data_IF_113519079671
#
_entry.id   IF_113519079671
#
_cell.length_a   1.000
_cell.length_b   1.000
_cell.length_c   1.000
_cell.angle_alpha   90.00
_cell.angle_beta   90.00
_cell.angle_gamma   90.00
#
_symmetry.space_group_name_H-M   'P 1'
#
loop_
_entity.id
_entity.type
_entity.pdbx_description
1 polymer ?
#
# COMPACT_ATOMS: atom_id res chain seq x y z
N UNK A 1 29.25 -7.55 -0.27
CA UNK A 1 27.87 -7.30 -0.08
C UNK A 1 27.37 -8.26 0.81
N UNK A 2 26.66 -7.99 2.36
CA UNK A 2 26.14 -8.94 3.03
C UNK A 2 24.62 -9.57 1.79
N UNK A 3 24.75 -11.18 1.57
CA UNK A 3 23.69 -11.65 1.17
C UNK A 3 22.00 -10.85 1.99
N UNK A 4 21.34 -10.19 1.51
CA UNK A 4 19.81 -10.27 1.83
C UNK A 4 19.14 -11.52 2.32
N UNK A 5 18.71 -11.74 3.00
CA UNK A 5 18.41 -13.20 3.25
C UNK A 5 16.82 -12.97 3.85
N UNK A 6 16.74 -11.88 4.38
CA UNK A 6 14.93 -11.39 4.91
C UNK A 6 14.89 -10.26 4.78
N UNK A 7 13.90 -10.34 4.64
CA UNK A 7 12.56 -8.82 4.25
C UNK A 7 11.19 -8.90 5.16
N UNK A 8 11.42 -7.69 5.95
CA UNK A 8 10.11 -7.51 6.73
C UNK A 8 9.63 -6.35 5.67
N UNK A 9 8.00 -6.88 5.11
CA UNK A 9 7.15 -5.45 4.58
C UNK A 9 5.98 -5.63 5.69
N UNK A 10 6.07 -4.51 6.23
CA UNK A 10 4.64 -4.26 7.34
C UNK A 10 4.05 -3.82 6.36
N UNK A 11 2.85 -3.66 6.29
CA UNK A 11 1.38 -2.93 5.66
C UNK A 11 0.83 -2.31 7.17
N UNK A 12 0.45 -0.92 7.50
CA UNK A 12 -0.26 -0.95 8.11
C UNK A 12 -1.64 -0.27 7.81
N UNK A 13 -2.60 -0.43 8.02
CA UNK A 13 -3.66 -0.06 7.23
C UNK A 13 -4.58 1.06 8.06
N UNK A 14 -5.00 1.76 6.80
CA UNK A 14 -5.76 3.09 7.34
C UNK A 14 -4.90 4.61 8.28
N UNK A 15 -3.67 4.28 7.64
CA UNK A 15 -2.61 5.49 8.22
C UNK A 15 -3.22 6.96 7.08
N UNK A 16 -3.28 7.86 7.98
CA UNK A 16 -3.36 9.41 7.22
C UNK A 16 -2.20 10.10 6.96
N UNK A 17 -1.72 10.42 6.55
CA UNK A 17 -0.13 10.76 6.33
C UNK A 17 -0.43 12.24 7.28
N UNK A 18 -0.95 13.01 7.16
CA UNK A 18 -0.69 14.31 8.13
C UNK A 18 -0.64 13.30 9.88
N UNK A 19 -1.41 12.97 10.29
CA UNK A 19 -1.63 12.48 11.46
C UNK A 19 -0.08 11.31 11.96
N UNK A 20 0.02 10.91 11.23
CA UNK A 20 1.28 10.02 11.37
C UNK A 20 2.67 11.19 11.09
N UNK A 21 2.78 12.09 10.41
CA UNK A 21 3.89 13.50 10.34
C UNK A 21 3.74 14.12 11.69
N UNK A 22 2.12 14.35 12.47
CA UNK A 22 2.35 15.19 13.30
C UNK A 22 2.51 14.51 14.53
N UNK A 23 2.27 13.19 14.43
CA UNK A 23 2.68 12.25 16.07
C UNK A 23 4.33 12.21 16.04
N UNK A 24 4.86 12.03 14.90
CA UNK A 24 6.06 12.19 14.86
C UNK A 24 6.61 13.68 14.95
N UNK A 25 6.10 14.50 14.83
CA UNK A 25 6.72 15.68 15.49
C UNK A 25 6.30 16.37 16.61
N UNK A 26 5.82 15.68 17.40
CA UNK A 26 5.09 15.62 18.77
C UNK A 26 6.11 14.79 19.49
N UNK A 27 6.98 13.91 19.04
CA UNK A 27 8.09 13.04 19.69
C UNK A 27 6.77 11.89 19.87
N UNK A 28 5.53 11.64 19.54
CA UNK A 28 5.02 10.18 20.31
C UNK A 28 5.45 8.85 19.20
N UNK A 29 6.23 9.05 18.47
CA UNK A 29 6.44 7.68 17.44
C UNK A 29 8.31 7.59 17.49
N UNK A 30 8.85 7.38 18.23
CA UNK A 30 10.22 7.86 18.32
C UNK A 30 11.11 6.99 17.82
N UNK A 31 10.79 5.26 17.42
CA UNK A 31 11.19 4.36 16.93
C UNK A 31 10.89 4.67 15.17
N UNK A 32 9.70 5.20 14.94
CA UNK A 32 9.22 5.40 13.15
C UNK A 32 10.27 6.70 13.33
N UNK A 33 10.29 7.63 13.81
CA UNK A 33 11.82 9.04 13.71
C UNK A 33 12.99 8.28 13.66
N UNK A 34 13.31 7.85 14.69
CA UNK A 34 14.03 6.94 14.35
C UNK A 34 14.81 5.81 13.20
N UNK A 35 13.68 5.35 12.48
CA UNK A 35 13.73 5.03 11.19
C UNK A 35 14.33 5.84 9.82
N UNK A 36 13.22 7.34 10.39
CA UNK A 36 13.37 7.92 9.27
C UNK A 36 14.40 8.37 9.04
N UNK A 37 15.21 9.10 9.96
CA UNK A 37 16.25 9.22 10.31
C UNK A 37 17.92 8.61 9.48
N UNK A 38 17.60 7.23 10.04
CA UNK A 38 18.69 6.16 9.68
C UNK A 38 18.49 6.00 7.97
N UNK A 39 17.32 5.78 7.31
CA UNK A 39 16.65 5.53 6.29
C UNK A 39 15.96 6.44 5.24
N UNK A 40 15.54 5.78 4.29
CA UNK A 40 14.72 6.45 3.23
C UNK A 40 13.17 6.22 3.40
N UNK A 41 12.71 7.81 3.26
CA UNK A 41 11.10 7.85 3.39
C UNK A 41 10.38 8.96 2.38
N UNK A 42 9.31 8.86 1.91
CA UNK A 42 8.84 9.62 1.20
C UNK A 42 7.21 10.02 1.85
N UNK A 43 6.92 11.19 1.48
CA UNK A 43 5.77 12.17 2.16
C UNK A 43 4.49 11.61 0.82
N UNK A 44 5.23 11.57 -0.26
CA UNK A 44 4.27 11.51 -1.13
C UNK A 44 3.91 10.54 -1.87
N UNK A 45 3.09 9.22 -1.30
CA UNK A 45 2.98 8.09 -1.64
C UNK A 45 1.75 8.42 -1.97
N UNK A 46 1.25 7.67 -3.26
CA UNK A 46 0.06 7.85 -3.54
C UNK A 46 -0.63 6.55 -3.82
N UNK A 47 -1.79 6.05 -3.45
CA UNK A 47 -2.07 4.75 -3.19
C UNK A 47 -3.43 4.54 -4.41
N UNK A 48 -3.85 3.15 -4.87
CA UNK A 48 -4.31 2.88 -6.10
C UNK A 48 -6.02 3.35 -5.55
N UNK A 49 -6.55 3.39 -6.58
CA UNK A 49 -7.86 3.72 -6.68
C UNK A 49 -8.68 2.49 -7.27
N UNK A 50 -9.78 2.16 -6.50
CA UNK A 50 -10.21 3.14 -5.28
C UNK A 50 -9.40 2.75 -4.13
N UNK A 51 -9.28 3.22 -2.66
CA UNK A 51 -8.44 3.34 -1.83
C UNK A 51 -9.19 2.58 -0.74
N UNK A 52 -9.21 1.31 -0.89
CA UNK A 52 -10.05 0.08 -0.25
C UNK A 52 -8.78 -1.21 0.02
N UNK A 53 -8.60 -1.55 1.42
CA UNK A 53 -8.35 -2.67 1.92
C UNK A 53 -7.38 -3.46 0.56
N UNK A 54 -8.61 -4.11 0.24
CA UNK A 54 -8.18 -5.60 -0.25
C UNK A 54 -7.51 -5.48 -1.77
N UNK A 55 -8.35 -4.64 -2.47
CA UNK A 55 -7.50 -4.02 -3.56
C UNK A 55 -5.85 -3.64 -3.71
N UNK A 56 -6.05 -2.49 -2.74
CA UNK A 56 -4.43 -1.89 -2.76
C UNK A 56 -3.83 -2.40 -2.29
N UNK A 57 -3.79 -4.08 -0.83
CA UNK A 57 -2.96 -4.53 -0.57
C UNK A 57 -2.51 -6.12 -1.88
N UNK A 58 -3.38 -6.16 -2.45
CA UNK A 58 -2.86 -7.17 -3.56
C UNK A 58 -2.10 -6.15 -5.00
N UNK A 59 -1.81 -4.84 -4.83
CA UNK A 59 -1.09 -4.03 -5.98
C UNK A 59 0.04 -4.16 -4.83
N UNK A 60 0.10 -3.76 -3.55
CA UNK A 60 1.60 -3.48 -2.71
C UNK A 60 2.00 -5.00 -2.89
N UNK A 61 1.36 -6.32 -3.16
CA UNK A 61 2.21 -7.83 -2.62
C UNK A 61 2.71 -7.83 -4.36
N UNK A 62 1.55 -7.39 -5.22
CA UNK A 62 2.60 -8.02 -6.68
C UNK A 62 2.95 -6.78 -7.40
N UNK A 63 3.29 -5.78 -7.06
CA UNK A 63 3.92 -4.52 -7.46
C UNK A 63 2.99 -4.09 -8.80
N UNK A 64 1.78 -4.11 -9.06
CA UNK A 64 1.18 -4.06 -10.13
C UNK A 64 -0.29 -3.13 -9.50
N UNK A 65 -1.19 -2.45 -10.79
CA UNK A 65 -2.39 -1.59 -10.74
C UNK A 65 -3.31 -2.61 -10.48
N UNK A 66 -4.18 -1.89 -10.45
CA UNK A 66 -5.76 -2.76 -10.93
C UNK A 66 -5.90 -2.62 -12.29
N UNK A 67 -7.15 -3.38 -13.21
CA UNK A 67 -6.87 -2.94 -14.54
C UNK A 67 -7.79 -4.19 -14.95
N UNK A 68 -7.48 -4.06 -16.89
CA UNK A 68 -8.24 -5.44 -17.18
C UNK A 68 -6.50 -6.36 -17.69
N UNK A 69 -6.78 -7.37 -16.56
CA UNK A 69 -5.59 -8.59 -16.85
C UNK A 69 -5.44 -9.65 -18.17
N UNK A 70 -6.88 -9.09 -19.00
CA UNK A 70 -6.70 -9.51 -20.63
C UNK A 70 -6.22 -8.72 -21.53
N UNK A 71 -5.74 -7.47 -20.66
CA UNK A 71 -5.15 -6.04 -22.09
C UNK A 71 -3.65 -6.10 -21.44
N UNK A 72 -3.63 -5.91 -20.07
CA UNK A 72 -2.59 -5.55 -19.37
C UNK A 72 -2.08 -6.08 -18.29
N UNK A 73 -0.81 -5.56 -17.81
CA UNK A 73 0.08 -6.38 -16.95
C UNK A 73 -0.61 -5.85 -15.72
N UNK A 74 -1.30 -6.13 -15.04
CA UNK A 74 -2.49 -5.82 -13.75
C UNK A 74 -2.65 -7.01 -13.16
N UNK A 75 -3.18 -7.08 -11.86
CA UNK A 75 -3.58 -7.88 -10.49
C UNK A 75 -5.34 -7.83 -10.92
N UNK A 76 -6.01 -7.76 -11.87
CA UNK A 76 -7.23 -7.52 -11.81
C UNK A 76 -8.16 -7.58 -11.19
N UNK A 77 -7.76 -6.83 -9.94
CA UNK A 77 -8.24 -7.19 -8.89
C UNK A 77 -9.44 -5.92 -8.31
N UNK A 78 -10.83 -5.11 -8.99
CA UNK A 78 -10.78 -4.09 -8.90
C UNK A 78 -11.26 -3.66 -7.20
N UNK A 79 -12.03 -4.74 -6.57
CA UNK A 79 -13.09 -4.73 -5.30
C UNK A 79 -13.12 -5.99 -4.84
N UNK A 80 -13.81 -6.03 -3.39
CA UNK A 80 -14.13 -7.29 -2.88
C UNK A 80 -15.10 -8.10 -3.23
N UNK A 81 -15.88 -7.00 -3.85
CA UNK A 81 -17.34 -7.93 -4.84
C UNK A 81 -17.62 -6.83 -5.90
N UNK A 82 -18.33 -7.86 -7.15
CA UNK A 82 -18.35 -6.65 -8.51
C UNK A 82 -19.25 -7.61 -8.92
N UNK A 83 -20.56 -7.30 -9.92
CA UNK A 83 -21.48 -7.69 -10.49
C UNK A 83 -20.48 -7.97 -11.89
N UNK A 84 -20.69 -9.64 -12.10
CA UNK A 84 -20.22 -9.97 -13.24
C UNK A 84 -21.36 -10.09 -14.24
N UNK A 85 -21.09 -9.40 -15.64
CA UNK A 85 -22.09 -9.22 -16.47
C UNK A 85 -22.37 -10.38 -17.28
N UNK A 86 -22.03 -11.55 -16.79
CA UNK A 86 -22.64 -13.03 -16.67
C UNK A 86 -24.26 -12.87 -16.40
N UNK A 87 -24.56 -12.21 -15.13
CA UNK A 87 -25.92 -12.03 -14.47
C UNK A 87 -26.26 -11.09 -14.26
N UNK A 88 -27.65 -11.00 -14.58
CA UNK A 88 -29.18 -10.62 -14.80
C UNK A 88 -29.64 -10.59 -13.58
N UNK A 89 -29.46 -9.09 -12.84
CA UNK A 89 -30.73 -8.95 -12.02
C UNK A 89 -32.23 -9.86 -12.00
#
# INVERSE_FOLDING_TARGET
MNKINRVILIIIDNIRSDELFDFIAKGLLPNIRKLMENGIYSKNCITDFPPITYPTQVSLVTGTYTGDYRKENCHGVPLMNWMGRNISP
#
